data_IF_368055690612
#
_entry.id   IF_368055690612
#
_cell.length_a   1.000
_cell.length_b   1.000
_cell.length_c   1.000
_cell.angle_alpha   90.00
_cell.angle_beta   90.00
_cell.angle_gamma   90.00
#
_symmetry.space_group_name_H-M   'P 1'
#
loop_
_entity.id
_entity.type
_entity.pdbx_description
1 polymer ?
#
# COMPACT_ATOMS: atom_id res chain seq x y z
N UNK A 1 -1.87 52.05 14.63
CA UNK A 1 -1.38 50.97 13.51
C UNK A 1 -0.68 49.58 13.88
N UNK A 2 -0.27 49.24 15.09
CA UNK A 2 -0.10 48.27 15.78
C UNK A 2 -0.79 46.91 15.96
N UNK A 3 -2.47 47.39 16.22
CA UNK A 3 -3.30 46.17 16.06
C UNK A 3 -3.74 45.63 15.08
N UNK A 4 -4.04 46.23 13.73
CA UNK A 4 -4.04 45.91 12.29
C UNK A 4 -2.89 45.01 11.70
N UNK A 5 -1.71 45.41 12.35
CA UNK A 5 -0.35 44.44 11.56
C UNK A 5 -0.68 42.89 12.29
N UNK A 6 -0.39 43.04 13.78
CA UNK A 6 -0.96 42.10 14.43
C UNK A 6 -2.35 40.59 14.06
N UNK A 7 -2.91 41.21 13.52
CA UNK A 7 -4.32 40.66 13.26
C UNK A 7 -4.28 40.48 11.03
N UNK A 8 -3.38 40.51 10.03
CA UNK A 8 -2.95 40.60 9.39
C UNK A 8 -1.85 39.41 9.48
N UNK A 9 -1.47 39.83 10.64
CA UNK A 9 -0.39 38.65 10.78
C UNK A 9 -0.55 37.06 10.97
N UNK A 10 -1.99 37.31 11.98
CA UNK A 10 -2.82 36.04 12.48
C UNK A 10 -3.30 35.29 10.91
N UNK A 11 -4.23 36.09 10.53
CA UNK A 11 -4.73 35.60 8.84
C UNK A 11 -3.71 35.20 7.91
N UNK A 12 -2.69 35.60 7.99
CA UNK A 12 -1.70 34.85 7.19
C UNK A 12 -0.98 33.40 7.50
N UNK A 13 -1.03 33.59 8.85
CA UNK A 13 -0.46 32.07 10.03
C UNK A 13 -2.02 31.04 9.57
N UNK A 14 -2.99 31.78 9.78
CA UNK A 14 -3.73 30.56 9.95
C UNK A 14 -4.34 30.03 8.62
N UNK A 15 -3.69 31.27 7.29
CA UNK A 15 -4.34 30.92 5.75
C UNK A 15 -2.79 29.87 5.12
N UNK A 16 -1.65 29.93 6.20
CA UNK A 16 -0.39 29.34 6.05
C UNK A 16 -0.59 27.34 6.46
N UNK A 17 -1.31 27.44 7.44
CA UNK A 17 -1.75 26.06 7.75
C UNK A 17 -3.19 26.10 7.00
N UNK A 18 -4.14 25.96 6.49
CA UNK A 18 -4.84 26.17 5.24
C UNK A 18 -4.04 25.36 4.33
N UNK A 19 -3.71 25.95 3.44
CA UNK A 19 -2.92 25.39 2.25
C UNK A 19 -1.90 24.71 2.29
N UNK A 20 -1.51 24.28 3.71
CA UNK A 20 0.05 23.45 4.18
C UNK A 20 -0.76 22.05 3.81
N UNK A 21 -1.98 22.01 4.24
CA UNK A 21 -2.50 20.38 4.34
C UNK A 21 -2.27 19.90 2.87
N UNK A 22 -1.83 20.41 1.82
CA UNK A 22 -1.67 19.84 0.18
C UNK A 22 -1.22 18.63 0.34
N UNK A 23 -2.08 17.68 0.42
CA UNK A 23 -2.30 16.29 -0.14
C UNK A 23 -0.60 15.71 -0.65
N UNK A 24 -0.79 15.07 -0.06
CA UNK A 24 0.17 13.26 -0.02
C UNK A 24 -0.98 12.93 -0.46
N UNK A 25 -1.13 12.72 -2.42
CA UNK A 25 -1.75 12.00 -3.14
C UNK A 25 -1.56 10.50 -2.56
N UNK A 26 -2.86 9.85 -2.37
CA UNK A 26 -2.90 8.47 -2.54
C UNK A 26 -1.88 7.51 -3.23
N UNK A 27 -0.95 7.26 -3.40
CA UNK A 27 0.15 6.64 -4.42
C UNK A 27 -0.76 4.82 -4.33
N UNK A 28 -1.07 5.50 -5.80
CA UNK A 28 -2.22 3.83 -6.21
C UNK A 28 -0.99 3.01 -7.13
N UNK A 29 -0.77 1.69 -6.64
CA UNK A 29 -0.27 0.74 -7.34
C UNK A 29 -0.86 0.01 -8.51
N UNK A 30 -2.34 0.42 -8.61
CA UNK A 30 -3.21 -0.47 -9.54
C UNK A 30 -3.43 -1.65 -9.51
N UNK A 31 -3.35 -2.60 -8.19
CA UNK A 31 -3.11 -3.70 -8.21
C UNK A 31 -4.12 -4.82 -8.63
N UNK A 32 -4.32 -5.11 -9.88
CA UNK A 32 -4.86 -5.63 -10.72
C UNK A 32 -4.92 -7.60 -10.73
N UNK A 33 -5.15 -8.46 -9.60
CA UNK A 33 -5.03 -9.81 -9.57
C UNK A 33 -5.27 -10.30 -11.00
N UNK A 34 -4.00 -10.74 -12.05
CA UNK A 34 -4.28 -11.62 -12.85
C UNK A 34 -4.32 -13.28 -12.39
N UNK A 35 -5.79 -13.66 -12.51
CA UNK A 35 -5.82 -15.05 -12.30
C UNK A 35 -5.11 -16.00 -13.10
N UNK A 36 -3.92 -17.01 -12.77
CA UNK A 36 -3.43 -17.55 -13.19
C UNK A 36 -3.72 -19.04 -13.66
N UNK A 37 -4.43 -19.30 -12.69
CA UNK A 37 -5.19 -21.08 -12.63
C UNK A 37 -6.62 -20.51 -11.50
N UNK A 38 -7.19 -21.45 -11.33
CA UNK A 38 -8.29 -21.81 -10.30
C UNK A 38 -7.04 -21.54 -8.98
N UNK A 39 -8.21 -20.55 -8.38
CA UNK A 39 -7.83 -20.37 -6.86
C UNK A 39 -6.81 -19.45 -6.99
N UNK A 40 -5.75 -19.07 -8.24
CA UNK A 40 -4.62 -18.36 -7.81
C UNK A 40 -3.88 -17.13 -8.71
N UNK A 41 -3.27 -16.50 -7.81
CA UNK A 41 -3.92 -15.27 -8.58
C UNK A 41 -2.06 -14.64 -8.47
N UNK A 42 -1.77 -13.50 -9.54
CA UNK A 42 -0.48 -12.71 -9.49
C UNK A 42 -0.86 -11.24 -9.86
N UNK A 43 -0.12 -10.97 -8.96
CA UNK A 43 0.26 -9.09 -9.46
C UNK A 43 1.68 -8.96 -10.15
N UNK A 44 1.23 -8.80 -11.34
CA UNK A 44 2.77 -8.78 -12.67
C UNK A 44 3.37 -7.65 -12.07
N UNK A 45 4.50 -7.14 -11.40
CA UNK A 45 5.17 -6.10 -11.84
C UNK A 45 6.23 -5.67 -12.34
N UNK A 46 6.21 -4.35 -12.53
CA UNK A 46 6.89 -3.29 -13.38
C UNK A 46 8.58 -4.29 -14.20
N UNK A 47 8.68 -4.40 -15.66
CA UNK A 47 10.11 -4.77 -15.86
C UNK A 47 10.87 -3.62 -16.28
N UNK A 48 11.15 -3.17 -14.85
CA UNK A 48 11.85 -1.66 -14.93
C UNK A 48 12.65 -1.23 -13.10
N UNK A 49 13.73 -0.25 -13.63
CA UNK A 49 13.88 -0.08 -12.40
C UNK A 49 13.90 0.02 -11.35
N UNK A 50 13.78 0.33 -9.96
CA UNK A 50 13.16 0.97 -8.58
C UNK A 50 12.73 2.33 -8.58
N UNK A 51 11.95 3.02 -8.67
CA UNK A 51 11.94 4.14 -8.45
C UNK A 51 10.81 5.06 -7.70
N UNK A 52 11.13 6.46 -7.48
CA UNK A 52 9.96 6.19 -6.61
C UNK A 52 8.49 6.53 -7.37
N UNK A 53 8.39 6.57 -8.69
CA UNK A 53 7.41 6.70 -9.32
C UNK A 53 7.11 5.60 -9.57
N UNK A 54 7.58 4.71 -9.62
CA UNK A 54 6.92 2.82 -9.84
C UNK A 54 6.27 2.42 -8.03
N UNK A 55 6.73 3.34 -7.19
CA UNK A 55 6.72 3.25 -6.12
C UNK A 55 7.57 1.39 -5.53
N UNK A 56 8.67 1.15 -6.06
CA UNK A 56 9.31 -0.15 -6.59
C UNK A 56 8.68 -1.25 -6.44
N UNK A 57 6.87 -0.87 -7.43
CA UNK A 57 7.02 -1.94 -7.93
C UNK A 57 7.00 -2.63 -9.13
N UNK A 58 8.42 -3.74 -8.95
CA UNK A 58 8.92 -4.04 -9.51
C UNK A 58 9.55 -5.87 -9.49
N UNK A 59 8.17 -6.51 -8.74
CA UNK A 59 8.19 -7.83 -8.23
C UNK A 59 6.95 -8.43 -8.51
N UNK A 60 7.15 -9.69 -8.72
CA UNK A 60 5.59 -10.40 -8.97
C UNK A 60 5.28 -10.55 -7.23
N UNK A 61 3.99 -10.15 -6.79
CA UNK A 61 3.46 -11.08 -5.25
C UNK A 61 2.37 -11.98 -5.86
N UNK A 62 1.86 -12.38 -5.22
CA UNK A 62 0.74 -13.37 -5.59
C UNK A 62 0.29 -13.89 -4.32
N UNK A 63 -0.97 -14.66 -4.16
CA UNK A 63 -1.78 -15.42 -3.36
C UNK A 63 -2.56 -16.44 -4.25
N UNK A 64 -2.81 -17.42 -2.81
CA UNK A 64 -3.29 -18.33 -3.30
C UNK A 64 -5.03 -18.73 -2.40
N UNK A 65 -6.39 -18.38 -3.08
CA UNK A 65 -7.63 -18.72 -2.11
C UNK A 65 -7.31 -20.24 -1.82
N UNK A 66 -7.38 -20.99 -0.65
CA UNK A 66 -7.37 -22.25 -0.13
C UNK A 66 -8.81 -22.53 0.57
N UNK A 67 -9.31 -23.98 1.79
CA UNK A 67 -10.08 -24.16 1.66
C UNK A 67 -10.57 -23.14 3.22
N UNK A 68 -9.33 -22.99 3.61
CA UNK A 68 -9.09 -22.30 5.00
C UNK A 68 -8.83 -21.42 5.36
N UNK A 69 -7.91 -20.20 3.98
CA UNK A 69 -7.88 -18.96 3.78
C UNK A 69 -7.12 -18.46 2.86
N UNK A 70 -6.72 -17.11 2.76
CA UNK A 70 -5.84 -17.05 2.00
C UNK A 70 -4.58 -16.68 2.35
N UNK A 71 -3.43 -17.51 0.97
CA UNK A 71 -1.97 -17.55 1.16
C UNK A 71 -1.40 -16.75 0.18
N UNK A 72 -0.85 -15.53 1.15
CA UNK A 72 0.25 -14.33 0.35
C UNK A 72 1.47 -14.68 0.17
N UNK A 73 2.42 -14.64 -1.11
CA UNK A 73 3.27 -14.65 -1.33
C UNK A 73 3.99 -13.67 -1.61
N UNK A 74 4.96 -12.94 -0.73
CA UNK A 74 5.44 -11.92 -1.03
C UNK A 74 4.51 -10.46 -0.78
N UNK A 75 4.91 -9.54 0.13
CA UNK A 75 3.93 -8.83 0.72
C UNK A 75 4.37 -7.12 -0.31
N UNK A 76 5.46 -7.35 -0.93
CA UNK A 76 5.39 -5.83 -2.03
C UNK A 76 6.59 -4.48 -1.11
N UNK A 77 6.47 -3.89 -1.88
CA UNK A 77 7.86 -2.65 -1.36
C UNK A 77 7.39 -1.70 -0.41
N UNK A 78 5.90 -1.71 0.17
CA UNK A 78 5.71 -0.79 1.06
C UNK A 78 4.84 -1.08 1.63
N UNK A 79 4.00 -0.70 3.12
CA UNK A 79 2.99 -0.88 3.46
C UNK A 79 1.95 -0.44 2.92
N UNK A 80 1.78 0.34 2.04
CA UNK A 80 0.24 0.78 1.37
C UNK A 80 0.57 -0.18 -0.01
N UNK A 81 1.33 -0.76 -0.24
CA UNK A 81 1.43 -2.05 -1.34
C UNK A 81 0.98 -3.19 -0.68
N UNK A 82 1.29 -3.87 0.58
CA UNK A 82 -0.01 -4.46 0.86
C UNK A 82 -1.39 -4.15 1.56
N UNK A 83 -1.20 -3.26 2.07
CA UNK A 83 -2.69 -2.57 1.97
C UNK A 83 -3.47 -2.48 0.59
N UNK A 84 -3.07 -2.22 -0.37
CA UNK A 84 -3.88 -2.15 -1.33
C UNK A 84 -4.18 -3.87 -2.05
N UNK A 85 -3.10 -4.87 -1.52
CA UNK A 85 -3.28 -6.33 -1.82
C UNK A 85 -4.28 -6.76 -1.15
N UNK A 86 -4.30 -6.16 0.12
CA UNK A 86 -5.63 -6.73 1.16
C UNK A 86 -6.80 -6.70 0.04
N UNK A 87 -7.05 -5.19 -0.19
CA UNK A 87 -8.33 -4.64 -0.53
C UNK A 87 -8.32 -5.52 -1.68
N UNK A 88 -7.29 -5.59 -2.46
CA UNK A 88 -7.32 -6.24 -3.87
C UNK A 88 -8.00 -7.97 -3.42
N UNK A 89 -7.42 -8.39 -2.84
CA UNK A 89 -7.70 -10.00 -2.39
C UNK A 89 -9.13 -10.14 -1.60
N UNK A 90 -9.26 -9.17 -1.15
CA UNK A 90 -10.97 -8.97 -0.46
C UNK A 90 -12.07 -9.03 -1.52
N UNK A 91 -11.93 -7.93 -2.78
CA UNK A 91 -12.91 -7.81 -4.08
C UNK A 91 -12.41 -9.90 -4.45
N UNK A 92 -11.56 -10.57 -4.34
CA UNK A 92 -12.05 -11.77 -4.73
C UNK A 92 -12.81 -12.97 -4.33
N UNK A 93 -12.20 -12.62 -2.81
CA UNK A 93 -12.65 -13.71 -1.73
C UNK A 93 -12.95 -13.05 -0.37
N UNK A 94 -13.95 -13.71 0.30
CA UNK A 94 -14.17 -12.94 1.78
C UNK A 94 -13.29 -13.40 2.80
N UNK A 95 -12.38 -14.80 2.05
CA UNK A 95 -12.05 -15.41 3.50
C UNK A 95 -10.97 -14.76 3.93
N UNK A 96 -10.00 -14.71 5.05
CA UNK A 96 -8.88 -13.78 5.79
C UNK A 96 -7.86 -14.50 5.46
N UNK A 97 -6.58 -13.90 4.90
CA UNK A 97 -5.44 -14.27 4.77
C UNK A 97 -4.94 -14.55 5.87
N UNK A 98 -4.39 -16.04 5.53
CA UNK A 98 -3.93 -16.47 7.11
C UNK A 98 -2.51 -17.00 7.47
N UNK A 99 -1.83 -16.66 6.00
CA UNK A 99 -0.33 -17.09 6.15
C UNK A 99 -0.03 -15.67 4.90
N UNK A 100 1.39 -15.33 5.61
CA UNK A 100 2.24 -15.04 4.81
C UNK A 100 3.82 -15.11 4.52
N UNK A 101 4.18 -15.52 3.14
CA UNK A 101 5.21 -15.74 3.30
C UNK A 101 6.39 -15.25 2.08
N UNK A 102 7.38 -14.61 2.58
CA UNK A 102 8.07 -14.16 2.03
C UNK A 102 9.56 -14.82 1.36
N UNK A 103 9.86 -14.87 0.20
CA UNK A 103 10.73 -15.49 -0.61
C UNK A 103 11.99 -15.49 0.10
N UNK A 104 12.23 -13.94 0.12
CA UNK A 104 13.73 -13.55 0.68
C UNK A 104 13.78 -12.11 1.34
N UNK A 105 14.88 -11.83 1.67
CA UNK A 105 14.96 -10.20 2.88
C UNK A 105 15.18 -9.51 1.68
N UNK A 106 15.26 -9.23 0.52
CA UNK A 106 15.32 -8.33 -0.41
C UNK A 106 13.45 -7.24 0.03
N UNK A 107 14.13 -5.84 -0.10
CA UNK A 107 12.91 -5.20 0.37
C UNK A 107 11.41 -4.83 -0.23
N UNK A 108 11.80 -5.37 -1.59
CA UNK A 108 10.18 -5.33 -2.27
C UNK A 108 9.52 -6.48 -1.90
N UNK A 109 9.83 -7.94 -0.99
CA UNK A 109 9.38 -8.94 -1.23
C UNK A 109 9.17 -8.99 0.39
N UNK A 110 9.16 -7.94 1.31
CA UNK A 110 8.63 -8.21 2.42
C UNK A 110 8.19 -6.87 3.42
N UNK A 111 8.52 -5.46 3.04
CA UNK A 111 8.36 -4.27 3.59
C UNK A 111 6.58 -4.18 3.55
N UNK A 112 5.53 -4.76 2.73
CA UNK A 112 4.61 -4.57 2.80
C UNK A 112 3.65 -5.29 4.42
N UNK A 113 4.72 -6.25 5.05
CA UNK A 113 4.49 -6.99 6.07
C UNK A 113 3.44 -6.20 7.42
N UNK A 114 3.88 -5.28 7.15
CA UNK A 114 3.05 -4.45 8.45
C UNK A 114 1.92 -4.29 7.51
N UNK A 115 0.84 -4.23 6.46
CA UNK A 115 -0.30 -4.30 6.32
C UNK A 115 -0.85 -5.53 6.98
N UNK A 116 -0.12 -6.66 7.49
CA UNK A 116 -0.82 -8.01 7.25
C UNK A 116 -0.11 -8.90 8.91
N UNK A 117 0.57 -7.60 9.88
CA UNK A 117 0.32 -8.01 11.32
C UNK A 117 -0.73 -7.86 12.09
N UNK A 118 -1.04 -8.71 13.16
CA UNK A 118 -2.22 -8.90 13.96
C UNK A 118 -2.33 -7.56 14.80
N UNK A 119 -3.34 -7.09 14.36
CA UNK A 119 -3.76 -5.91 15.14
C UNK A 119 -3.84 -6.63 16.38
N UNK A 120 -2.78 -5.79 17.64
CA UNK A 120 -2.39 -5.73 19.07
C UNK A 120 -4.46 -5.37 19.12
N UNK A 121 -5.07 -6.55 19.68
CA UNK A 121 -6.35 -5.92 20.16
C UNK A 121 -6.42 -5.38 21.68
#
# INVERSE_FOLDING_TARGET
MKLRAIFLLLVSWLASWLFGAAWAGDFDYHLDPYRLTEDTYVFIGKAEDFTRQNGGNIVNTAFIVTADGVVVIDTGSTRRYGEQMREAIAGVTPKPVTHVFNTHDHPDHFLGNQAFSPQSG
#
